data_IF_395426266005
#
_entry.id   IF_395426266005
#
_cell.length_a   1.000
_cell.length_b   1.000
_cell.length_c   1.000
_cell.angle_alpha   90.00
_cell.angle_beta   90.00
_cell.angle_gamma   90.00
#
_symmetry.space_group_name_H-M   'P 1'
#
loop_
_entity.id
_entity.type
_entity.pdbx_description
1 polymer ?
#
# COMPACT_ATOMS: atom_id res chain seq x y z
N UNK A 1 -26.31 21.96 19.58
CA UNK A 1 -26.11 20.52 18.91
C UNK A 1 -24.52 20.46 18.31
N UNK A 2 -23.50 20.36 19.35
CA UNK A 2 -22.08 20.71 19.36
C UNK A 2 -20.91 19.24 19.67
N UNK A 3 -21.36 18.86 20.52
CA UNK A 3 -20.78 17.27 20.69
C UNK A 3 -20.29 16.25 19.38
N UNK A 4 -20.90 15.67 18.46
CA UNK A 4 -21.04 14.96 17.99
C UNK A 4 -19.96 15.77 16.93
N UNK A 5 -20.12 16.71 16.60
CA UNK A 5 -19.14 16.93 15.01
C UNK A 5 -17.82 17.10 15.50
N UNK A 6 -17.52 17.53 17.21
CA UNK A 6 -16.39 17.68 17.22
C UNK A 6 -15.59 16.27 17.64
N UNK A 7 -16.57 15.39 17.89
CA UNK A 7 -15.77 13.69 18.35
C UNK A 7 -15.23 13.16 16.85
N UNK A 8 -16.41 13.51 15.92
CA UNK A 8 -15.94 13.12 14.39
C UNK A 8 -14.78 13.90 13.85
N UNK A 9 -14.92 15.00 14.25
CA UNK A 9 -13.46 15.89 13.38
C UNK A 9 -12.50 15.35 13.96
N UNK A 10 -12.14 15.18 15.31
CA UNK A 10 -10.96 14.56 15.88
C UNK A 10 -11.01 13.31 15.80
N UNK A 11 -11.61 12.21 15.68
CA UNK A 11 -11.27 11.14 14.71
C UNK A 11 -10.77 11.58 13.73
N UNK A 12 -11.52 12.13 12.56
CA UNK A 12 -11.02 12.04 10.73
C UNK A 12 -9.44 13.03 11.17
N UNK A 13 -9.04 13.77 12.04
CA UNK A 13 -7.95 14.50 12.02
C UNK A 13 -7.11 13.28 12.63
N UNK A 14 -6.90 12.53 13.55
CA UNK A 14 -6.04 11.36 14.02
C UNK A 14 -6.00 10.30 12.97
N UNK A 15 -6.72 9.59 12.34
CA UNK A 15 -6.92 9.30 10.98
C UNK A 15 -6.22 9.56 9.87
N UNK A 16 -6.24 11.27 9.70
CA UNK A 16 -5.43 11.50 9.05
C UNK A 16 -3.97 11.63 9.36
N UNK A 17 -3.69 12.14 10.49
CA UNK A 17 -2.34 12.39 10.75
C UNK A 17 -1.69 10.36 10.93
N UNK A 18 -2.04 9.50 11.53
CA UNK A 18 -1.93 8.03 11.41
C UNK A 18 -1.38 7.81 9.69
N UNK A 19 -2.70 8.12 8.90
CA UNK A 19 -2.13 7.95 7.65
C UNK A 19 -0.94 8.57 6.62
N UNK A 20 -0.70 9.98 7.01
CA UNK A 20 0.15 10.53 6.79
C UNK A 20 1.71 10.19 7.42
N UNK A 21 2.03 9.68 8.74
CA UNK A 21 2.66 9.10 9.30
C UNK A 21 3.63 7.84 8.62
N UNK A 22 2.13 6.79 8.54
CA UNK A 22 2.36 5.76 7.69
C UNK A 22 2.90 5.44 6.17
N UNK A 23 2.20 6.61 5.68
CA UNK A 23 2.47 6.74 4.18
C UNK A 23 3.88 7.31 4.22
N UNK A 24 4.07 8.60 4.90
CA UNK A 24 5.72 8.66 5.17
C UNK A 24 6.67 7.63 5.54
N UNK A 25 6.40 7.45 6.47
CA UNK A 25 7.61 6.30 6.85
C UNK A 25 7.65 5.32 5.97
N UNK A 26 6.41 4.62 5.04
CA UNK A 26 6.68 3.16 4.53
C UNK A 26 7.53 4.12 3.16
N UNK A 27 7.19 5.30 2.81
CA UNK A 27 8.02 5.96 1.43
C UNK A 27 9.71 5.75 1.69
N UNK A 28 9.99 6.20 2.96
CA UNK A 28 11.10 6.88 3.64
C UNK A 28 11.88 5.39 3.60
N UNK A 29 10.91 4.34 4.04
CA UNK A 29 11.76 2.70 4.06
C UNK A 29 11.80 2.00 2.69
N UNK A 30 10.84 2.86 1.12
CA UNK A 30 11.36 2.24 0.47
C UNK A 30 12.38 2.99 -0.51
N UNK A 31 12.42 4.23 -0.16
CA UNK A 31 13.41 5.01 -0.81
C UNK A 31 14.80 4.36 -0.40
N UNK A 32 15.29 4.10 0.97
CA UNK A 32 15.98 3.67 1.49
C UNK A 32 16.83 2.38 1.29
N UNK A 33 15.41 1.61 1.09
CA UNK A 33 15.84 0.22 0.59
C UNK A 33 15.86 0.47 -1.12
N UNK A 34 15.51 0.98 -1.79
CA UNK A 34 15.87 1.53 -3.15
C UNK A 34 17.11 1.83 -3.56
N UNK A 35 17.98 2.32 -2.34
CA UNK A 35 18.95 3.35 -2.81
C UNK A 35 20.28 2.42 -2.40
N UNK A 36 19.74 1.59 -1.02
CA UNK A 36 21.07 1.13 -0.49
C UNK A 36 21.37 -0.61 -1.37
N UNK A 37 19.39 -0.79 -1.65
CA UNK A 37 19.65 -2.28 -1.90
C UNK A 37 20.18 -1.64 -3.49
N UNK A 38 19.73 -0.44 -4.37
CA UNK A 38 20.51 -0.25 -5.70
C UNK A 38 21.65 -0.47 -5.96
N UNK A 39 22.51 0.49 -5.11
CA UNK A 39 23.95 0.69 -5.14
C UNK A 39 24.62 -0.97 -4.47
N UNK A 40 24.35 -1.71 -3.86
CA UNK A 40 25.09 -2.49 -3.54
C UNK A 40 24.54 -3.39 -4.51
N UNK A 41 23.36 -3.45 -5.22
CA UNK A 41 23.54 -4.42 -5.96
C UNK A 41 24.37 -3.95 -7.48
N UNK A 42 24.41 -2.83 -7.91
CA UNK A 42 25.37 -1.71 -8.58
C UNK A 42 26.99 -2.44 -8.51
N UNK A 43 27.35 -2.63 -7.16
CA UNK A 43 28.41 -2.74 -6.45
C UNK A 43 29.20 -3.96 -7.33
N UNK A 44 28.04 -5.18 -7.32
CA UNK A 44 28.17 -6.56 -7.63
C UNK A 44 28.01 -6.28 -9.26
N UNK A 45 26.95 -5.71 -9.66
CA UNK A 45 27.38 -5.82 -11.16
C UNK A 45 28.66 -4.91 -12.31
N UNK A 46 28.71 -4.23 -11.46
CA UNK A 46 30.10 -3.05 -11.92
C UNK A 46 29.08 -1.99 -13.02
N UNK A 47 28.34 -2.14 -13.36
CA UNK A 47 27.47 -1.43 -14.04
C UNK A 47 26.77 -0.47 -13.19
N UNK A 48 27.07 1.16 -13.72
CA UNK A 48 26.78 2.56 -13.23
C UNK A 48 25.04 1.94 -12.76
N UNK A 49 24.60 3.33 -12.01
CA UNK A 49 23.23 3.58 -11.16
C UNK A 49 21.87 2.80 -12.16
N UNK A 50 22.08 1.65 -12.67
CA UNK A 50 20.79 1.31 -13.60
C UNK A 50 20.14 0.08 -12.91
N UNK A 51 20.82 -0.38 -11.69
CA UNK A 51 19.99 -1.43 -10.86
C UNK A 51 18.78 -0.15 -9.95
N UNK A 52 19.06 0.59 -9.47
CA UNK A 52 18.63 1.67 -8.69
C UNK A 52 17.28 2.27 -9.77
N UNK A 53 17.28 2.82 -10.92
CA UNK A 53 16.61 3.42 -11.64
C UNK A 53 15.63 1.83 -11.81
N UNK A 54 15.93 0.91 -12.77
CA UNK A 54 14.94 -0.02 -12.62
C UNK A 54 14.40 -0.56 -11.66
N UNK A 55 14.70 -0.82 -10.17
CA UNK A 55 13.89 -0.77 -9.18
C UNK A 55 12.63 0.12 -9.15
N UNK A 56 13.04 1.15 -9.25
CA UNK A 56 12.56 2.47 -9.30
C UNK A 56 10.80 2.23 -10.44
N UNK A 57 11.83 2.01 -11.66
CA UNK A 57 10.77 1.79 -13.02
C UNK A 57 9.93 0.50 -12.90
N UNK A 58 10.64 -0.48 -11.93
CA UNK A 58 9.78 -1.87 -11.69
C UNK A 58 8.46 -1.47 -10.36
N UNK A 59 8.98 -0.55 -9.74
CA UNK A 59 7.85 -0.35 -8.57
C UNK A 59 6.63 0.34 -9.13
N UNK A 60 6.27 0.44 -10.16
CA UNK A 60 5.04 1.09 -10.94
C UNK A 60 4.15 -0.20 -11.47
N UNK A 61 5.19 -0.87 -11.91
CA UNK A 61 4.18 -2.42 -12.66
C UNK A 61 4.06 -3.40 -11.39
N UNK A 62 4.81 -3.47 -10.22
CA UNK A 62 4.48 -4.03 -9.24
C UNK A 62 3.56 -3.17 -8.20
N UNK A 63 3.31 -2.51 -7.90
CA UNK A 63 2.55 -1.56 -7.35
C UNK A 63 0.93 -1.90 -8.05
N UNK A 64 1.03 -1.56 -8.96
CA UNK A 64 -0.22 -2.11 -10.48
C UNK A 64 -0.68 -3.76 -10.02
N UNK A 65 0.06 -4.71 -10.10
CA UNK A 65 0.22 -6.02 -9.70
C UNK A 65 -0.52 -6.12 -8.43
N UNK A 66 -0.27 -5.42 -7.72
CA UNK A 66 -0.48 -5.94 -6.02
C UNK A 66 -1.46 -5.42 -5.98
N UNK A 67 -2.24 -3.93 -6.02
CA UNK A 67 -3.41 -4.04 -6.30
C UNK A 67 -4.72 -4.47 -6.89
N UNK A 68 -4.27 -5.09 -8.00
CA UNK A 68 -5.07 -5.93 -8.82
C UNK A 68 -4.60 -7.21 -8.39
N UNK A 69 -4.48 -8.18 -7.43
CA UNK A 69 -3.98 -8.99 -6.70
C UNK A 69 -4.86 -9.26 -5.29
N UNK A 70 -4.64 -8.17 -4.55
CA UNK A 70 -5.42 -7.67 -3.47
C UNK A 70 -7.09 -7.74 -3.92
N UNK A 71 -7.35 -6.51 -5.07
CA UNK A 71 -8.99 -6.36 -5.44
C UNK A 71 -9.37 -7.64 -5.71
N UNK A 72 -8.77 -8.52 -6.39
CA UNK A 72 -9.65 -9.61 -6.74
C UNK A 72 -9.64 -10.67 -5.69
N UNK A 73 -8.87 -10.91 -4.44
CA UNK A 73 -9.00 -11.75 -3.17
C UNK A 73 -10.18 -11.14 -2.37
N UNK A 74 -10.26 -9.56 -2.77
CA UNK A 74 -11.49 -8.96 -1.99
C UNK A 74 -12.37 -9.56 -2.81
N UNK A 75 -12.93 -8.94 -3.89
CA UNK A 75 -14.10 -9.34 -4.28
C UNK A 75 -14.37 -10.93 -4.71
N UNK A 76 -13.37 -11.56 -4.44
CA UNK A 76 -13.84 -13.35 -4.15
C UNK A 76 -14.76 -13.66 -2.97
N UNK A 77 -13.66 -13.10 -2.22
CA UNK A 77 -13.90 -12.40 -0.17
C UNK A 77 -15.93 -12.51 0.02
N UNK A 78 -16.15 -11.40 -1.22
CA UNK A 78 -17.24 -10.56 -1.19
C UNK A 78 -18.07 -11.55 -2.44
N UNK A 79 -17.77 -12.19 -2.84
CA UNK A 79 -19.12 -12.90 -3.77
C UNK A 79 -19.10 -14.56 -2.73
N UNK A 80 -18.07 -14.89 -2.06
CA UNK A 80 -18.33 -16.21 -1.19
C UNK A 80 -19.22 -15.41 -0.13
N UNK A 81 -19.38 -14.59 0.46
CA UNK A 81 -20.73 -13.63 1.24
C UNK A 81 -21.74 -13.65 0.62
N UNK A 82 -21.61 -13.24 -0.40
CA UNK A 82 -23.30 -13.07 -0.60
C UNK A 82 -24.23 -14.75 -0.54
N UNK A 83 -22.87 -15.74 -1.50
CA UNK A 83 -23.84 -16.30 -1.68
C UNK A 83 -24.29 -17.16 -0.14
N UNK A 84 -23.45 -17.14 0.64
CA UNK A 84 -23.57 -17.70 2.20
C UNK A 84 -24.87 -17.24 2.71
N UNK A 85 -24.97 -15.81 2.44
CA UNK A 85 -26.11 -15.11 3.38
C UNK A 85 -27.23 -15.31 2.14
N UNK A 86 -26.90 -15.80 0.77
CA UNK A 86 -28.51 -16.21 0.71
C UNK A 86 -28.93 -17.61 1.04
N UNK A 87 -28.28 -18.71 0.96
CA UNK A 87 -28.83 -19.73 1.49
C UNK A 87 -28.96 -19.96 2.99
N UNK A 88 -28.73 -18.79 3.79
CA UNK A 88 -28.87 -18.71 4.97
C UNK A 88 -30.66 -18.42 5.10
N UNK A 89 -31.43 -17.63 3.88
CA UNK A 89 -32.71 -16.94 4.30
C UNK A 89 -33.33 -17.83 3.55
N UNK A 90 -33.54 -19.04 2.96
CA UNK A 90 -34.21 -19.56 2.33
C UNK A 90 -34.31 -21.15 3.26
#
# INVERSE_FOLDING_TARGET
MTQSEQKGRSILTNLLIVLIGQVGCLTLIIILASVFGGLWLDRVFNTKPVFTLALLFAGIPVSVLVMLNVGRKTLARLKEKLEKESETSS
#
